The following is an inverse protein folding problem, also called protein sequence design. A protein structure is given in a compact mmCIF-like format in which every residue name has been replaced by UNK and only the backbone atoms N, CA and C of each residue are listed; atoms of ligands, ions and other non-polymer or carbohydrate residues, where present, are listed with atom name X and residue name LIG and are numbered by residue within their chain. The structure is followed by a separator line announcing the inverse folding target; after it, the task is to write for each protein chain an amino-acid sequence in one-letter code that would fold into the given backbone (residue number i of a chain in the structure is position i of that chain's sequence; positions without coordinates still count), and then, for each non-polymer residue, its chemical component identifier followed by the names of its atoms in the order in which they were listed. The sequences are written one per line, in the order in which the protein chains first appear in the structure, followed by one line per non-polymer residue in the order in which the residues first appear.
data_IF_006632602539
#
_entry.id   IF_006632602539
#
_cell.length_a   1.000
_cell.length_b   1.000
_cell.length_c   1.000
_cell.angle_alpha   90.00
_cell.angle_beta   90.00
_cell.angle_gamma   90.00
#
_symmetry.space_group_name_H-M   'P 1'
#
loop_
_entity.id
_entity.type
_entity.pdbx_description
1 polymer ?
#
# COMPACT_ATOMS: atom_id res chain seq x y z
N UNK A 1 -8.52 -14.96 24.92
CA UNK A 1 -9.09 -13.73 25.22
C UNK A 1 -9.33 -12.68 24.53
N UNK A 2 -11.08 -12.40 23.96
CA UNK A 2 -11.90 -12.85 24.79
C UNK A 2 -12.98 -12.39 23.32
N UNK A 3 -14.24 -13.36 23.18
CA UNK A 3 -15.32 -12.62 22.34
C UNK A 3 -15.95 -11.77 23.07
N UNK A 4 -16.15 -11.24 23.48
CA UNK A 4 -16.77 -9.54 24.26
C UNK A 4 -16.53 -8.57 23.15
N UNK A 5 -14.71 -8.22 22.84
CA UNK A 5 -13.78 -7.30 22.48
C UNK A 5 -14.59 -7.60 21.02
N UNK A 6 -14.55 -8.85 20.19
CA UNK A 6 -14.61 -9.04 18.90
C UNK A 6 -16.47 -8.18 18.70
N UNK A 7 -17.28 -8.98 19.60
CA UNK A 7 -18.21 -7.57 19.07
C UNK A 7 -18.64 -6.54 19.40
N UNK A 8 -17.51 -5.71 20.50
CA UNK A 8 -17.64 -4.11 20.23
C UNK A 8 -17.04 -3.71 19.08
N UNK A 9 -15.85 -4.12 18.63
CA UNK A 9 -15.14 -4.01 16.94
C UNK A 9 -16.22 -4.13 16.21
N UNK A 10 -17.10 -5.21 16.02
CA UNK A 10 -18.19 -5.42 15.21
C UNK A 10 -19.31 -4.55 15.21
N UNK A 11 -19.47 -3.90 16.65
CA UNK A 11 -20.72 -2.73 16.78
C UNK A 11 -19.93 -1.76 16.31
N UNK A 12 -18.91 -1.11 16.11
CA UNK A 12 -18.00 -0.38 16.04
C UNK A 12 -17.99 -0.15 14.12
N UNK A 13 -17.30 -1.10 13.61
CA UNK A 13 -17.54 -1.25 12.31
C UNK A 13 -19.04 -1.37 11.74
N UNK A 14 -20.29 -1.66 12.10
CA UNK A 14 -21.42 -1.36 11.78
C UNK A 14 -21.55 0.15 11.71
N UNK A 15 -21.69 0.79 13.05
CA UNK A 15 -21.76 2.20 12.91
C UNK A 15 -20.91 3.21 11.93
N UNK A 16 -19.62 2.78 11.95
CA UNK A 16 -18.69 3.10 10.59
C UNK A 16 -19.46 3.31 9.55
N UNK A 17 -19.60 1.67 9.07
CA UNK A 17 -20.31 1.58 7.99
C UNK A 17 -21.94 2.17 7.52
N UNK A 18 -22.23 2.89 8.63
CA UNK A 18 -23.97 3.73 8.26
C UNK A 18 -23.64 4.97 7.64
N UNK A 19 -23.94 4.72 6.59
CA UNK A 19 -23.83 5.83 5.28
C UNK A 19 -24.29 7.41 5.54
N UNK A 20 -25.07 7.62 6.42
CA UNK A 20 -25.63 8.37 7.36
C UNK A 20 -24.89 9.27 8.37
N UNK A 21 -24.30 8.38 9.05
CA UNK A 21 -22.92 8.52 10.37
C UNK A 21 -21.37 8.83 9.12
N UNK A 22 -21.63 8.11 8.24
CA UNK A 22 -20.30 8.73 7.24
C UNK A 22 -20.13 9.91 6.81
N UNK A 23 -21.48 10.05 5.78
CA UNK A 23 -21.73 11.64 5.47
C UNK A 23 -21.54 12.77 6.64
N UNK A 24 -22.40 12.26 7.61
CA UNK A 24 -22.41 13.44 8.67
C UNK A 24 -20.75 13.54 9.64
N UNK A 25 -19.71 12.56 9.33
CA UNK A 25 -18.31 13.13 9.70
C UNK A 25 -17.38 13.44 8.72
N UNK A 26 -17.90 12.80 7.23
CA UNK A 26 -17.28 13.26 6.23
C UNK A 26 -17.44 15.21 6.25
N UNK A 27 -18.96 15.29 6.16
CA UNK A 27 -19.27 16.59 6.29
C UNK A 27 -18.44 17.74 7.30
N UNK A 28 -18.45 16.95 8.51
CA UNK A 28 -17.70 17.79 9.82
C UNK A 28 -15.79 18.29 9.52
N UNK A 29 -15.16 16.61 8.78
CA UNK A 29 -14.16 16.91 8.66
C UNK A 29 -14.10 17.73 7.43
N UNK A 30 -14.29 18.27 6.24
CA UNK A 30 -14.73 19.12 5.13
C UNK A 30 -14.66 20.25 5.39
N UNK A 31 -15.55 20.61 6.16
CA UNK A 31 -16.38 21.88 6.68
C UNK A 31 -15.53 22.29 7.82
N UNK A 32 -14.78 21.41 8.70
CA UNK A 32 -13.63 21.95 9.69
C UNK A 32 -12.16 22.40 9.02
N UNK A 33 -11.99 21.69 7.79
CA UNK A 33 -10.89 21.55 6.77
C UNK A 33 -10.78 23.04 5.77
N UNK A 34 -12.41 23.61 5.29
CA UNK A 34 -12.66 24.69 5.01
C UNK A 34 -12.47 25.94 6.01
N UNK A 35 -13.03 25.82 7.18
CA UNK A 35 -12.62 26.85 8.94
C UNK A 35 -10.98 26.99 8.28
N UNK A 36 -10.15 25.96 8.35
CA UNK A 36 -9.13 26.10 8.60
C UNK A 36 -8.54 26.93 7.29
N UNK A 37 -8.95 26.93 5.94
CA UNK A 37 -8.33 27.64 5.28
C UNK A 37 -8.94 29.11 5.10
N UNK A 38 -10.40 29.52 5.80
CA UNK A 38 -10.68 30.53 5.46
C UNK A 38 -10.40 31.46 6.67
N UNK A 39 -9.66 30.60 7.69
CA UNK A 39 -8.96 31.66 8.76
C UNK A 39 -7.89 32.35 8.13
N UNK A 40 -7.77 32.09 7.27
CA UNK A 40 -6.37 32.79 6.09
C UNK A 40 -7.21 34.27 5.73
N UNK A 41 -8.09 34.30 5.81
CA UNK A 41 -9.23 35.66 5.57
C UNK A 41 -9.81 36.49 6.58
N UNK A 42 -10.19 35.64 7.10
CA UNK A 42 -11.37 36.21 8.09
C UNK A 42 -11.50 35.51 9.58
N UNK A 43 -11.78 36.45 10.88
CA UNK A 43 -12.05 35.58 12.07
C UNK A 43 -13.90 35.86 11.98
N UNK A 44 -13.86 34.10 12.15
CA UNK A 44 -15.45 33.90 12.32
C UNK A 44 -15.79 33.13 13.51
N UNK A 45 -16.36 33.64 14.54
CA UNK A 45 -16.28 33.47 16.05
C UNK A 45 -17.21 32.40 16.37
N UNK A 46 -18.63 32.25 15.83
CA UNK A 46 -19.22 31.32 16.24
C UNK A 46 -19.38 29.83 15.85
N UNK A 47 -19.27 29.52 14.50
CA UNK A 47 -19.29 28.90 13.94
C UNK A 47 -17.95 27.34 14.02
N UNK A 48 -17.04 27.98 14.50
CA UNK A 48 -15.65 27.91 14.56
C UNK A 48 -15.45 27.29 15.80
N UNK A 49 -16.24 27.75 16.74
CA UNK A 49 -16.46 27.10 18.65
C UNK A 49 -17.50 25.45 18.12
N UNK A 50 -18.49 25.39 17.27
CA UNK A 50 -19.09 24.27 17.50
C UNK A 50 -18.64 23.80 16.51
N UNK A 51 -17.56 24.08 15.21
CA UNK A 51 -17.22 22.80 14.48
C UNK A 51 -15.80 22.04 15.48
N UNK A 52 -15.35 23.11 15.92
CA UNK A 52 -14.11 22.77 17.06
C UNK A 52 -14.80 21.73 17.75
N UNK A 53 -15.59 21.53 18.73
CA UNK A 53 -16.31 20.57 19.06
C UNK A 53 -16.59 19.62 18.67
N UNK A 54 -17.05 19.68 17.23
CA UNK A 54 -17.26 18.40 16.61
C UNK A 54 -16.61 17.88 16.14
N UNK A 55 -15.33 18.18 15.57
CA UNK A 55 -14.27 17.89 15.50
C UNK A 55 -13.46 17.31 16.70
N UNK A 56 -13.28 17.70 17.68
CA UNK A 56 -13.27 16.93 19.11
C UNK A 56 -13.53 15.91 18.97
N UNK A 57 -15.13 15.29 19.05
CA UNK A 57 -16.01 14.62 18.95
C UNK A 57 -15.64 13.12 17.67
N UNK A 58 -15.36 13.74 16.93
CA UNK A 58 -14.96 12.40 15.56
C UNK A 58 -13.35 12.35 15.72
N UNK A 59 -12.12 12.94 16.63
CA UNK A 59 -11.24 13.04 17.48
C UNK A 59 -11.40 11.73 17.97
N UNK A 60 -12.26 11.86 19.23
CA UNK A 60 -12.81 11.03 20.30
C UNK A 60 -13.17 9.56 19.62
N UNK A 61 -13.85 9.89 19.14
CA UNK A 61 -14.69 8.49 18.22
C UNK A 61 -13.44 7.72 17.41
N UNK A 62 -12.95 7.97 16.60
CA UNK A 62 -11.64 7.18 16.27
C UNK A 62 -10.60 6.99 17.15
N UNK A 63 -10.04 7.39 18.12
CA UNK A 63 -9.54 6.84 19.86
C UNK A 63 -9.69 5.87 19.90
N UNK A 64 -11.05 6.16 20.44
CA UNK A 64 -12.24 4.71 21.10
C UNK A 64 -12.02 3.51 19.89
N UNK A 65 -12.26 4.10 18.64
CA UNK A 65 -12.40 2.84 17.50
C UNK A 65 -10.92 2.04 17.12
N UNK A 66 -10.05 2.74 17.39
CA UNK A 66 -8.59 2.81 17.53
C UNK A 66 -8.21 1.88 18.79
N UNK A 67 -8.50 2.25 20.01
CA UNK A 67 -8.29 1.65 21.19
C UNK A 67 -8.50 0.07 21.07
N UNK A 68 -9.83 -0.06 20.62
CA UNK A 68 -10.67 -1.26 20.14
C UNK A 68 -10.21 -2.11 19.14
N UNK A 69 -9.83 -1.73 18.33
CA UNK A 69 -8.60 -2.73 17.27
C UNK A 69 -7.58 -2.82 17.77
N UNK A 70 -6.89 -1.89 18.32
CA UNK A 70 -5.28 -2.85 18.89
C UNK A 70 -6.06 -3.76 20.23
N UNK A 71 -6.78 -3.34 20.81
CA UNK A 71 -7.08 -4.50 22.23
C UNK A 71 -7.79 -6.00 20.75
N UNK A 72 -8.34 -5.88 20.20
CA UNK A 72 -8.70 -7.07 19.70
C UNK A 72 -7.69 -7.65 19.02
N UNK A 73 -6.49 -7.09 18.82
CA UNK A 73 -5.29 -7.95 18.10
C UNK A 73 -4.53 -8.87 19.60
N UNK A 74 -4.00 -10.18 19.12
CA UNK A 74 -3.52 -10.76 20.39
C UNK A 74 -2.39 -10.40 21.07
N UNK A 75 -1.69 -9.72 19.82
CA UNK A 75 -0.17 -9.03 20.52
C UNK A 75 -0.02 -7.52 19.73
N UNK A 76 0.28 -6.41 20.29
CA UNK A 76 0.64 -4.67 19.86
C UNK A 76 1.72 -4.92 18.32
N UNK A 77 2.43 -5.83 18.28
CA UNK A 77 3.12 -6.12 16.90
C UNK A 77 2.33 -6.80 15.35
N UNK A 78 0.86 -7.28 15.97
CA UNK A 78 0.37 -7.81 14.54
C UNK A 78 -0.81 -6.54 14.31
N UNK A 79 -0.82 -5.62 15.56
CA UNK A 79 -1.51 -4.42 14.81
C UNK A 79 -0.56 -3.60 13.81
N UNK A 80 0.84 -3.30 14.28
CA UNK A 80 1.69 -2.68 13.57
C UNK A 80 2.17 -3.10 12.25
N UNK A 81 1.93 -4.27 12.16
CA UNK A 81 1.68 -4.89 10.73
C UNK A 81 1.12 -4.44 9.47
N UNK A 82 0.17 -4.14 10.13
CA UNK A 82 -1.04 -4.15 8.85
C UNK A 82 -1.23 -1.72 8.67
N UNK A 83 -0.68 -2.05 7.27
CA UNK A 83 -0.40 -0.48 6.93
C UNK A 83 -1.52 0.59 7.54
N UNK A 84 -2.63 -0.04 7.23
CA UNK A 84 -3.47 1.02 7.34
C UNK A 84 -3.91 1.29 9.05
N UNK A 85 -3.60 0.48 9.26
CA UNK A 85 -3.40 0.56 11.52
C UNK A 85 -2.34 1.62 11.67
N UNK A 86 -1.17 0.96 11.59
CA UNK A 86 -0.08 2.38 11.43
C UNK A 86 -1.13 4.03 10.65
N UNK A 87 -1.14 3.85 9.85
CA UNK A 87 -1.84 5.08 9.14
C UNK A 87 -2.92 5.92 10.17
N UNK A 88 -3.82 5.17 10.75
CA UNK A 88 -5.31 5.49 11.81
C UNK A 88 -4.45 5.97 13.16
N UNK A 89 -3.17 4.98 13.48
CA UNK A 89 -3.19 5.61 14.41
C UNK A 89 -2.06 6.61 14.36
N UNK A 90 -1.12 6.94 13.70
CA UNK A 90 -0.55 8.43 13.42
C UNK A 90 -1.20 9.17 13.55
N UNK A 91 -2.55 9.47 12.31
CA UNK A 91 -3.75 10.66 12.55
C UNK A 91 -3.99 10.93 13.53
N UNK A 92 -4.64 9.60 14.66
CA UNK A 92 -5.25 9.90 15.51
C UNK A 92 -3.94 10.50 16.94
N UNK A 93 -3.06 9.88 16.84
CA UNK A 93 -1.85 10.08 17.62
C UNK A 93 -1.22 12.00 17.13
N UNK A 94 -1.27 12.61 15.95
CA UNK A 94 -0.98 13.49 15.49
C UNK A 94 -2.06 14.18 15.83
N UNK A 95 -3.41 14.29 16.06
CA UNK A 95 -4.28 15.06 16.37
C UNK A 95 -4.74 15.25 17.96
N UNK A 96 -3.69 14.18 18.15
CA UNK A 96 -3.88 14.63 20.36
C UNK A 96 -3.10 15.81 20.74
N UNK A 97 -2.03 15.69 20.40
CA UNK A 97 -0.78 16.84 20.55
C UNK A 97 -1.35 18.01 21.21
N UNK A 98 -1.20 18.10 22.08
CA UNK A 98 -2.17 19.12 22.47
C UNK A 98 -0.95 20.76 22.30
N UNK A 99 -1.40 21.50 22.33
CA UNK A 99 -1.12 22.64 21.44
C UNK A 99 -0.22 23.94 22.78
N UNK A 100 -0.08 23.69 23.78
CA UNK A 100 -0.09 24.45 24.95
C UNK A 100 1.50 25.31 24.75
N UNK A 101 2.56 24.30 24.14
CA UNK A 101 4.14 24.98 24.57
C UNK A 101 4.15 26.08 23.39
N UNK A 102 4.82 26.88 23.91
CA UNK A 102 5.38 28.42 23.03
C UNK A 102 5.91 28.08 21.41
N UNK A 103 6.78 26.87 22.00
CA UNK A 103 7.63 26.86 20.42
C UNK A 103 6.94 25.61 19.55
N UNK A 104 6.19 24.61 19.99
CA UNK A 104 5.19 24.00 19.39
C UNK A 104 3.72 24.02 19.05
N UNK A 105 3.67 25.77 18.74
CA UNK A 105 2.42 25.92 18.50
C UNK A 105 2.42 26.23 17.10
N UNK A 106 3.64 26.37 16.19
CA UNK A 106 3.93 26.43 14.67
C UNK A 106 3.17 25.03 14.28
N UNK A 107 3.90 24.09 14.93
CA UNK A 107 4.31 22.65 14.44
C UNK A 107 3.05 22.37 14.42
N UNK A 108 1.79 22.37 15.68
CA UNK A 108 0.73 22.12 16.44
C UNK A 108 -0.38 22.53 15.53
N UNK A 109 0.24 23.94 14.76
CA UNK A 109 -0.76 24.14 13.42
C UNK A 109 -0.80 23.57 12.68
N UNK A 110 0.32 23.30 11.72
CA UNK A 110 0.34 22.42 11.04
C UNK A 110 -0.12 20.97 11.36
N UNK A 111 0.19 20.63 12.34
CA UNK A 111 -0.09 19.09 12.56
C UNK A 111 -2.07 18.73 12.75
N UNK A 112 -2.79 20.22 12.68
CA UNK A 112 -4.09 20.11 11.86
C UNK A 112 -4.38 19.57 10.45
N UNK A 113 -3.76 19.68 9.56
CA UNK A 113 -3.90 19.29 8.25
C UNK A 113 -3.73 17.37 8.46
N UNK A 114 -3.23 17.04 9.13
CA UNK A 114 -3.69 15.64 9.58
C UNK A 114 -5.15 15.39 10.03
N UNK A 115 -5.96 16.33 10.22
CA UNK A 115 -7.17 16.17 10.62
C UNK A 115 -7.89 15.97 9.24
N UNK A 116 -7.55 16.29 8.52
CA UNK A 116 -8.01 15.93 6.89
C UNK A 116 -7.76 14.69 6.45
N UNK A 117 -6.45 14.26 6.79
CA UNK A 117 -6.23 12.86 6.37
C UNK A 117 -7.02 12.01 7.11
N UNK A 118 -8.26 12.38 7.93
CA UNK A 118 -9.01 11.05 8.60
C UNK A 118 -9.92 10.74 7.31
N UNK A 119 -10.00 11.89 6.49
CA UNK A 119 -11.15 11.49 5.12
C UNK A 119 -10.34 10.07 4.47
N UNK A 120 -9.00 10.16 4.54
CA UNK A 120 -8.98 9.14 4.10
C UNK A 120 -9.18 7.48 5.06
N UNK A 121 -8.86 7.66 6.31
CA UNK A 121 -9.07 6.73 7.03
C UNK A 121 -10.93 6.78 7.24
N UNK A 122 -11.53 7.43 7.09
CA UNK A 122 -13.46 7.26 7.56
C UNK A 122 -13.53 6.55 5.50
N UNK A 123 -13.02 6.87 4.32
CA UNK A 123 -13.97 6.99 3.10
C UNK A 123 -12.70 5.07 2.75
N UNK A 124 -13.48 4.10 2.77
CA UNK A 124 -12.68 2.88 2.26
C UNK A 124 -12.15 3.10 0.94
N UNK A 125 -13.32 3.67 -0.04
CA UNK A 125 -12.51 4.34 -1.23
C UNK A 125 -11.46 4.67 -1.57
N UNK A 126 -11.06 5.45 -0.80
CA UNK A 126 -10.12 6.62 -0.56
C UNK A 126 -9.01 5.24 -0.33
N UNK A 127 -9.12 4.47 0.36
CA UNK A 127 -8.10 3.82 0.72
C UNK A 127 -7.78 2.63 -0.09
N UNK A 128 -8.73 2.20 -0.91
CA UNK A 128 -8.92 1.47 -1.60
C UNK A 128 -8.15 1.97 -2.92
N UNK A 129 -8.31 3.24 -3.26
CA UNK A 129 -7.55 4.04 -4.35
C UNK A 129 -5.86 4.06 -4.26
N UNK A 130 -5.97 4.85 -2.73
CA UNK A 130 -4.54 4.82 -2.49
C UNK A 130 -3.80 3.42 -2.51
N UNK A 131 -4.38 2.34 -1.79
CA UNK A 131 -3.64 1.07 -1.88
C UNK A 131 -3.47 0.96 -3.63
N UNK A 132 -4.40 0.73 -4.39
CA UNK A 132 -3.86 0.68 -6.29
C UNK A 132 -2.82 1.43 -6.43
N UNK A 133 -2.65 2.45 -5.83
CA UNK A 133 -1.54 3.79 -6.27
C UNK A 133 -0.41 3.08 -5.36
N UNK A 134 -0.25 2.63 -4.59
CA UNK A 134 0.63 2.35 -4.12
C UNK A 134 1.29 0.91 -3.77
N UNK A 135 0.75 0.10 -4.79
CA UNK A 135 0.69 -1.52 -5.23
C UNK A 135 0.81 -1.15 -6.62
N UNK A 136 1.54 0.16 -7.59
CA UNK A 136 1.88 0.50 -8.43
C UNK A 136 3.03 0.36 -8.35
N UNK A 137 3.30 1.49 -7.50
CA UNK A 137 5.18 2.10 -7.13
C UNK A 137 5.90 0.78 -7.08
N UNK A 138 6.33 -0.50 -6.80
CA UNK A 138 6.73 -1.34 -6.46
C UNK A 138 7.51 -2.10 -7.94
N UNK A 139 6.53 -2.09 -9.12
CA UNK A 139 6.27 -2.53 -10.38
C UNK A 139 7.24 -1.43 -11.44
N UNK A 140 7.81 -0.07 -10.78
CA UNK A 140 8.39 0.87 -11.33
C UNK A 140 9.54 1.11 -10.60
N UNK A 141 9.83 0.48 -9.68
CA UNK A 141 10.98 0.57 -8.58
C UNK A 141 12.82 0.87 -9.18
N UNK A 142 12.78 -0.59 -10.19
CA UNK A 142 13.90 -0.35 -11.02
C UNK A 142 14.01 0.90 -11.99
N UNK A 143 13.14 0.94 -12.41
CA UNK A 143 12.54 2.26 -13.80
C UNK A 143 13.32 3.45 -12.94
N UNK A 144 12.37 3.90 -11.40
CA UNK A 144 12.72 5.14 -10.68
C UNK A 144 14.38 5.37 -10.01
N UNK A 145 15.08 4.24 -10.14
CA UNK A 145 15.99 4.00 -9.64
C UNK A 145 17.55 4.41 -10.44
N UNK A 146 16.49 4.10 -11.81
CA UNK A 146 17.50 4.22 -13.16
C UNK A 146 17.45 5.51 -13.01
N UNK A 147 16.47 6.08 -13.29
CA UNK A 147 15.63 7.46 -13.73
C UNK A 147 16.84 8.37 -12.45
N UNK A 148 16.62 8.02 -11.33
CA UNK A 148 17.34 8.77 -10.01
C UNK A 148 19.07 8.44 -10.45
N UNK A 149 19.61 7.54 -11.08
CA UNK A 149 21.36 7.44 -11.29
C UNK A 149 21.67 8.42 -12.18
N UNK A 150 20.73 8.58 -13.65
CA UNK A 150 21.13 8.87 -14.66
C UNK A 150 20.64 10.97 -14.10
N UNK A 151 19.59 11.23 -13.23
CA UNK A 151 19.90 12.20 -13.00
C UNK A 151 20.67 12.60 -12.52
N UNK A 152 21.23 12.40 -11.03
CA UNK A 152 22.37 12.40 -10.43
C UNK A 152 23.48 12.55 -11.34
N UNK A 153 23.96 11.79 -12.23
CA UNK A 153 25.22 11.73 -13.13
C UNK A 153 25.00 13.13 -13.98
N UNK A 154 23.74 13.40 -14.95
CA UNK A 154 23.41 14.68 -15.31
C UNK A 154 23.96 15.85 -14.61
N UNK A 155 23.12 15.60 -13.26
CA UNK A 155 23.00 17.08 -12.10
C UNK A 155 24.73 17.08 -11.84
N UNK A 156 25.30 15.68 -11.28
CA UNK A 156 26.90 16.35 -11.40
C UNK A 156 27.67 16.58 -12.14
N UNK A 157 27.27 16.34 -13.74
CA UNK A 157 28.06 16.90 -14.48
C UNK A 157 27.59 18.56 -15.05
N UNK A 158 26.32 19.10 -14.72
CA UNK A 158 25.83 20.03 -14.95
C UNK A 158 26.05 21.46 -14.00
N UNK A 159 26.15 20.58 -12.86
CA UNK A 159 26.44 21.02 -11.74
C UNK A 159 28.56 21.68 -11.71
N UNK A 160 29.29 21.03 -12.60
CA UNK A 160 30.29 21.31 -12.40
C UNK A 160 30.41 22.39 -14.04
N UNK A 161 29.59 22.46 -14.85
CA UNK A 161 30.05 22.72 -16.22
C UNK A 161 29.12 24.34 -16.12
N UNK A 162 28.13 24.09 -15.65
CA UNK A 162 27.30 25.78 -15.52
C UNK A 162 26.67 26.30 -14.39
N UNK A 163 27.92 25.70 -12.91
CA UNK A 163 28.42 26.39 -11.86
C UNK A 163 28.38 27.79 -11.97
N UNK A 164 29.16 28.55 -13.01
CA UNK A 164 29.03 29.77 -13.27
C UNK A 164 28.01 30.69 -14.45
N UNK A 165 26.94 29.91 -14.59
CA UNK A 165 25.80 30.62 -15.59
C UNK A 165 24.85 31.33 -14.47
N UNK A 166 24.64 30.20 -12.96
CA UNK A 166 23.26 30.80 -12.79
C UNK A 166 23.57 29.46 -11.52
N UNK A 167 24.20 30.63 -10.33
CA UNK A 167 24.71 29.46 -8.82
C UNK A 167 23.25 28.65 -8.37
N UNK A 168 21.93 29.69 -8.61
CA UNK A 168 20.59 29.06 -7.94
C UNK A 168 20.45 27.70 -8.89
N UNK A 169 20.26 27.56 -10.15
CA UNK A 169 20.29 26.38 -11.11
C UNK A 169 21.18 25.37 -11.11
N UNK A 170 22.80 25.78 -10.46
CA UNK A 170 23.53 24.73 -10.65
C UNK A 170 25.21 24.90 -9.60
N UNK A 171 24.81 25.73 -8.37
CA UNK A 171 25.29 25.77 -7.62
C UNK A 171 26.19 24.40 -6.97
N UNK A 172 25.47 23.34 -6.81
CA UNK A 172 25.32 22.02 -6.71
C UNK A 172 24.66 20.84 -6.66
N UNK A 173 24.89 19.52 -6.23
CA UNK A 173 24.24 18.60 -7.17
C UNK A 173 22.51 18.65 -6.83
N UNK A 174 22.37 19.17 -5.53
CA UNK A 174 20.78 19.08 -5.66
C UNK A 174 20.26 20.05 -5.96
N UNK A 175 20.58 21.13 -6.50
CA UNK A 175 20.10 22.07 -6.63
C UNK A 175 19.84 21.91 -8.62
N UNK A 176 21.14 21.23 -8.55
CA UNK A 176 21.15 20.93 -10.45
C UNK A 176 19.91 19.74 -10.64
N UNK A 177 19.80 18.46 -9.87
CA UNK A 177 18.74 17.50 -9.83
C UNK A 177 17.40 18.15 -9.72
N UNK A 178 16.94 19.15 -9.30
CA UNK A 178 16.01 20.26 -9.31
C UNK A 178 15.60 20.58 -10.78
N UNK A 179 16.93 21.46 -11.00
CA UNK A 179 16.65 22.05 -12.29
C UNK A 179 16.82 20.80 -13.23
N UNK A 180 17.27 20.05 -12.87
CA UNK A 180 16.55 18.79 -14.60
C UNK A 180 15.43 18.22 -14.44
N UNK A 181 14.97 17.93 -12.70
CA UNK A 181 13.53 17.88 -12.64
C UNK A 181 12.56 18.30 -13.56
N UNK A 182 12.50 19.83 -13.44
CA UNK A 182 11.97 21.12 -14.06
C UNK A 182 12.48 20.90 -15.87
N UNK A 183 13.98 20.36 -16.59
CA UNK A 183 13.37 20.43 -17.65
C UNK A 183 13.42 19.00 -17.62
N UNK A 184 12.89 17.69 -17.29
CA UNK A 184 12.27 17.04 -17.16
C UNK A 184 10.59 16.66 -17.41
N UNK A 185 10.38 17.42 -17.14
CA UNK A 185 8.85 17.79 -16.73
C UNK A 185 8.31 18.79 -17.80
N UNK A 186 9.42 19.33 -18.78
CA UNK A 186 9.28 20.34 -19.86
C UNK A 186 8.73 21.55 -19.10
N UNK A 187 8.95 22.00 -17.77
CA UNK A 187 8.73 23.37 -17.66
C UNK A 187 9.39 24.68 -17.80
N UNK A 188 9.33 25.40 -18.69
CA UNK A 188 10.28 26.24 -19.16
C UNK A 188 11.41 25.91 -19.46
N UNK A 189 12.15 24.64 -19.85
CA UNK A 189 13.24 24.07 -20.11
C UNK A 189 14.25 25.47 -21.04
N UNK A 190 13.69 25.46 -22.04
CA UNK A 190 14.32 26.48 -22.91
C UNK A 190 14.57 27.75 -22.78
N UNK A 191 13.36 28.37 -22.03
CA UNK A 191 13.84 29.60 -22.01
C UNK A 191 14.45 30.01 -20.40
N UNK A 192 13.87 29.22 -19.61
CA UNK A 192 15.04 29.57 -18.34
C UNK A 192 16.20 28.73 -17.77
N UNK A 193 16.24 27.83 -18.60
CA UNK A 193 17.68 26.82 -18.68
C UNK A 193 18.19 27.11 -19.62
N UNK A 194 18.03 26.72 -20.84
CA UNK A 194 18.75 26.39 -21.90
C UNK A 194 19.60 27.63 -22.27
N UNK A 195 18.69 28.95 -22.61
CA UNK A 195 18.99 29.85 -23.61
C UNK A 195 20.32 30.81 -22.33
N UNK A 196 19.98 30.87 -21.31
CA UNK A 196 20.60 31.71 -20.41
C UNK A 196 21.76 30.69 -20.30
N UNK A 197 21.76 29.34 -20.65
CA UNK A 197 23.31 28.64 -20.66
C UNK A 197 24.01 28.51 -22.01
N UNK A 198 22.91 28.37 -22.82
CA UNK A 198 23.75 28.92 -24.52
C UNK A 198 24.23 30.49 -24.26
N UNK A 199 24.23 31.16 -23.59
CA UNK A 199 25.01 32.72 -23.87
C UNK A 199 26.33 32.42 -23.32
N UNK A 200 26.80 31.46 -22.56
CA UNK A 200 28.10 31.16 -21.93
C UNK A 200 28.53 30.31 -22.80
N UNK A 201 27.42 28.95 -23.08
CA UNK A 201 27.94 27.74 -24.25
C UNK A 201 26.83 27.36 -24.60
N UNK A 202 27.74 27.87 -26.04
CA UNK A 202 27.00 28.00 -27.19
C UNK A 202 26.26 26.36 -27.82
N UNK A 203 26.37 25.00 -27.31
CA UNK A 203 26.47 23.69 -27.71
C UNK A 203 25.96 23.62 -26.13
N UNK A 204 25.33 24.23 -25.14
CA UNK A 204 24.77 23.36 -24.59
C UNK A 204 23.57 22.49 -24.57
N UNK A 205 23.13 22.63 -25.47
CA UNK A 205 21.42 22.18 -26.04
C UNK A 205 22.13 20.81 -26.58
N UNK A 206 23.33 20.50 -26.39
CA UNK A 206 23.26 18.88 -26.92
C UNK A 206 23.33 17.99 -25.43
N UNK A 207 23.78 18.66 -24.52
CA UNK A 207 23.52 18.33 -23.37
C UNK A 207 22.00 18.32 -22.64
N UNK A 208 21.23 19.31 -22.79
CA UNK A 208 19.90 18.87 -22.57
C UNK A 208 19.07 18.55 -23.58
N UNK A 209 19.52 18.62 -24.67
CA UNK A 209 18.20 17.39 -25.67
C UNK A 209 18.87 16.09 -25.17
N UNK A 210 19.87 15.74 -25.35
CA UNK A 210 19.88 14.05 -24.89
C UNK A 210 19.91 14.10 -23.50
N UNK A 211 19.94 14.41 -22.80
CA UNK A 211 18.70 14.33 -21.19
C UNK A 211 17.19 14.36 -21.20
N UNK A 212 17.01 15.13 -22.24
CA UNK A 212 15.51 14.75 -22.09
C UNK A 212 14.92 13.74 -23.47
N UNK A 213 16.03 13.27 -24.22
CA UNK A 213 15.74 12.51 -25.27
C UNK A 213 15.35 11.10 -24.11
N UNK A 214 16.37 11.36 -23.29
CA UNK A 214 17.07 9.82 -22.53
C UNK A 214 15.70 9.56 -21.59
N UNK A 215 15.25 10.77 -21.21
CA UNK A 215 14.19 11.20 -19.71
C UNK A 215 13.30 10.38 -20.96
N UNK A 216 13.17 10.96 -21.61
CA UNK A 216 11.63 10.67 -22.32
C UNK A 216 11.16 9.23 -22.88
N UNK A 217 12.62 8.64 -23.39
CA UNK A 217 12.51 7.57 -23.73
C UNK A 217 12.40 6.16 -22.84
N UNK A 218 12.58 6.68 -21.54
CA UNK A 218 12.77 5.82 -20.36
C UNK A 218 11.27 5.83 -19.93
N UNK A 219 10.81 7.18 -19.83
CA UNK A 219 9.16 7.32 -19.04
C UNK A 219 8.36 6.39 -20.32
N UNK A 220 8.90 6.81 -22.15
CA UNK A 220 7.85 5.73 -22.79
C UNK A 220 8.04 4.69 -22.66
N UNK A 221 8.89 4.00 -22.20
CA UNK A 221 9.39 2.65 -22.11
C UNK A 221 8.49 2.00 -20.99
N UNK A 222 8.92 2.83 -19.63
CA UNK A 222 8.18 1.68 -18.24
C UNK A 222 6.36 2.03 -18.71
N UNK A 223 5.69 3.65 -19.24
CA UNK A 223 4.40 3.80 -19.60
C UNK A 223 4.07 1.97 -20.47
N UNK A 224 4.90 1.80 -21.40
CA UNK A 224 4.89 0.73 -22.75
C UNK A 224 4.71 -0.25 -21.50
N UNK A 225 5.74 -0.39 -20.54
CA UNK A 225 5.75 -1.53 -19.25
C UNK A 225 5.00 -1.82 -18.66
N UNK A 226 3.78 -0.67 -18.00
CA UNK A 226 2.89 -0.35 -17.12
C UNK A 226 1.60 -1.25 -18.10
N UNK A 227 1.20 -0.74 -19.43
CA UNK A 227 0.39 -0.62 -20.27
C UNK A 227 0.61 -2.37 -20.83
N UNK A 228 1.22 -2.52 -21.13
CA UNK A 228 1.88 -4.05 -21.40
C UNK A 228 1.30 -5.16 -20.47
N UNK A 229 1.74 -4.97 -18.99
CA UNK A 229 1.31 -5.91 -18.04
C UNK A 229 -0.04 -5.93 -17.56
N UNK A 230 -0.73 -4.78 -17.55
CA UNK A 230 -1.89 -4.30 -17.07
C UNK A 230 -2.72 -5.35 -18.88
N UNK A 231 -2.51 -4.80 -19.84
CA UNK A 231 -3.43 -5.89 -21.04
C UNK A 231 -3.10 -7.14 -20.99
N UNK A 232 -1.46 -7.67 -20.22
CA UNK A 232 -1.84 -8.94 -20.37
C UNK A 232 -2.07 -9.84 -19.34
N UNK A 233 -2.41 -9.20 -17.90
CA UNK A 233 -3.72 -9.47 -16.85
C UNK A 233 -4.64 -9.54 -17.26
N UNK A 234 -5.12 -8.93 -18.07
CA UNK A 234 -7.10 -8.43 -18.32
C UNK A 234 -6.91 -9.59 -19.67
N UNK A 235 -6.27 -9.86 -20.33
CA UNK A 235 -6.42 -10.83 -21.31
C UNK A 235 -6.15 -11.98 -20.97
N UNK A 236 -5.52 -12.12 -19.65
CA UNK A 236 -5.27 -13.74 -19.58
C UNK A 236 -6.74 -13.56 -18.21
N UNK A 237 -7.54 -13.39 -17.56
CA UNK A 237 -8.44 -12.89 -16.93
C UNK A 237 -9.33 -13.33 -18.00
N UNK A 238 -9.95 -12.95 -19.03
CA UNK A 238 -10.93 -12.55 -20.25
C UNK A 238 -10.74 -14.40 -20.70
N UNK A 239 -9.43 -14.74 -20.92
CA UNK A 239 -9.10 -15.94 -21.19
C UNK A 239 -9.82 -17.37 -20.48
N UNK A 240 -9.51 -16.95 -19.42
CA UNK A 240 -10.00 -17.91 -18.29
C UNK A 240 -11.60 -17.56 -18.36
N UNK A 241 -12.00 -16.46 -18.11
CA UNK A 241 -13.32 -16.55 -18.11
C UNK A 241 -14.47 -16.95 -19.34
N UNK A 242 -13.61 -16.82 -20.41
CA UNK A 242 -14.09 -17.19 -21.76
C UNK A 242 -14.04 -18.63 -22.11
N UNK A 243 -12.77 -19.10 -21.09
CA UNK A 243 -12.62 -20.76 -21.49
C UNK A 243 -12.15 -20.83 -22.59
N UNK A 244 -11.58 -20.23 -23.29
CA UNK A 244 -10.53 -19.93 -24.85
C UNK A 244 -8.98 -19.61 -24.29
N UNK A 245 -8.45 -20.03 -24.67
CA UNK A 245 -6.15 -19.94 -24.52
C UNK A 245 -6.01 -20.98 -23.69
N UNK A 246 -4.41 -20.59 -24.18
CA UNK A 246 -3.84 -22.05 -23.65
C UNK A 246 -3.82 -21.83 -22.27
N UNK A 247 -4.01 -20.55 -21.23
CA UNK A 247 -4.52 -20.65 -19.81
C UNK A 247 -5.36 -21.62 -19.28
N UNK A 248 -6.39 -21.65 -19.78
CA UNK A 248 -7.98 -21.53 -19.78
C UNK A 248 -7.72 -23.70 -19.99
N UNK A 249 -6.93 -24.02 -21.09
CA UNK A 249 -6.90 -25.42 -21.10
C UNK A 249 -5.47 -25.82 -20.02
N UNK A 250 -4.55 -25.02 -19.74
CA UNK A 250 -3.73 -25.50 -18.79
C UNK A 250 -4.55 -25.74 -17.53
N UNK A 251 -5.46 -24.45 -17.17
CA UNK A 251 -6.33 -24.40 -15.55
C UNK A 251 -6.98 -26.28 -15.87
N UNK A 252 -8.25 -26.15 -16.77
CA UNK A 252 -8.53 -27.57 -17.30
C UNK A 252 -7.97 -28.80 -17.25
N UNK A 253 -6.59 -28.80 -17.81
CA UNK A 253 -5.98 -30.22 -17.21
C UNK A 253 -5.85 -30.36 -16.30
N UNK A 254 -5.23 -29.29 -15.70
CA UNK A 254 -4.73 -29.65 -14.52
C UNK A 254 -5.69 -29.63 -13.05
N UNK A 255 -6.65 -29.37 -13.17
CA UNK A 255 -8.29 -29.94 -12.45
C UNK A 255 -8.58 -31.32 -13.01
N UNK A 256 -8.33 -31.86 -13.85
CA UNK A 256 -8.32 -33.42 -14.42
C UNK A 256 -7.37 -33.87 -13.64
N UNK A 257 -6.02 -33.40 -14.05
CA UNK A 257 -5.04 -34.59 -13.44
C UNK A 257 -5.23 -34.48 -11.47
N UNK A 258 -5.56 -33.64 -11.30
CA UNK A 258 -6.51 -33.13 -9.78
C UNK A 258 -7.43 -34.44 -10.00
N UNK A 259 -8.63 -34.74 -10.38
CA UNK A 259 -9.19 -35.36 -10.46
C UNK A 259 -8.85 -36.65 -10.23
N UNK A 260 -8.16 -37.26 -11.27
CA UNK A 260 -7.59 -38.37 -11.59
C UNK A 260 -6.79 -38.72 -10.46
N UNK A 261 -6.08 -38.25 -9.86
CA UNK A 261 -4.99 -38.68 -8.62
C UNK A 261 -5.68 -38.74 -7.67
N UNK A 262 -7.23 -37.83 -7.21
CA UNK A 262 -8.36 -37.93 -6.10
C UNK A 262 -8.47 -39.39 -5.90
N UNK A 263 -9.28 -39.83 -7.59
CA UNK A 263 -9.60 -40.93 -7.97
C UNK A 263 -9.10 -42.17 -7.85
N UNK A 264 -6.97 -42.06 -7.98
CA UNK A 264 -6.32 -43.04 -7.43
C UNK A 264 -6.48 -43.39 -5.64
N UNK A 265 -6.33 -42.23 -5.06
CA UNK A 265 -6.19 -42.06 -3.73
C UNK A 265 -7.62 -42.96 -3.04
N UNK A 266 -8.56 -42.69 -3.53
CA UNK A 266 -9.65 -43.60 -3.35
C UNK A 266 -9.69 -45.25 -3.66
N UNK A 267 -9.19 -45.38 -5.00
CA UNK A 267 -8.79 -46.46 -5.32
C UNK A 267 -7.68 -47.50 -4.40
N UNK A 268 -6.92 -46.54 -3.93
CA UNK A 268 -5.62 -47.04 -3.34
C UNK A 268 -6.76 -47.29 -1.75
N UNK A 269 -6.70 -46.61 -1.20
CA UNK A 269 -7.68 -46.57 0.00
C UNK A 269 -8.48 -48.06 0.21
N UNK A 270 -9.86 -48.64 -0.50
CA UNK A 270 -10.04 -49.41 -0.89
C UNK A 270 -10.00 -50.35 -1.11
N UNK A 271 -8.37 -50.32 -1.70
CA UNK A 271 -7.73 -51.86 -1.89
C UNK A 271 -6.95 -51.96 -0.67
N UNK A 272 -7.08 -51.04 0.12
CA UNK A 272 -5.97 -51.49 1.43
C UNK A 272 -7.21 -51.90 2.38
N UNK A 273 -8.14 -51.48 2.19
CA UNK A 273 -9.23 -51.85 3.04
C UNK A 273 -9.53 -53.35 2.52
N UNK A 274 -9.96 -53.51 1.69
CA UNK A 274 -9.91 -54.97 1.01
C UNK A 274 -8.94 -56.02 1.56
N UNK A 275 -8.01 -55.57 1.43
CA UNK A 275 -6.76 -56.22 1.64
C UNK A 275 -6.14 -56.43 3.45
N UNK A 276 -7.02 -55.63 4.54
CA UNK A 276 -6.61 -55.61 5.85
C UNK A 276 -7.13 -57.11 6.27
N UNK A 277 -5.58 -58.02 6.99
CA UNK A 277 -5.91 -59.31 7.59
C UNK A 277 -6.91 -59.15 8.64
N UNK A 278 -7.76 -60.45 8.54
CA UNK A 278 -9.23 -60.19 9.57
C UNK A 278 -7.88 -60.39 10.81
N UNK A 279 -8.46 -59.27 12.35
CA UNK A 279 -7.94 -59.34 13.60
C UNK A 279 -7.82 -61.05 14.08
N UNK A 280 -6.79 -61.72 14.25
CA UNK A 280 -6.63 -63.21 14.79
C UNK A 280 -7.81 -63.18 16.19
N UNK A 281 -8.86 -64.00 15.84
CA UNK A 281 -9.35 -64.24 17.06
C UNK A 281 -8.37 -65.27 18.03
N UNK A 282 -7.76 -65.00 19.17
CA UNK A 282 -7.27 -65.89 20.49
C UNK A 282 -8.47 -66.21 20.80
N UNK A 283 -8.93 -67.77 20.69
CA UNK A 283 -10.04 -68.11 21.80
C UNK A 283 -9.23 -69.59 22.27
N UNK A 284 -9.43 -69.80 23.24
CA UNK A 284 -9.54 -71.24 24.13
C UNK A 284 -9.78 -72.23 23.52
N UNK A 285 -9.46 -73.61 24.00
CA UNK A 285 -9.86 -75.02 23.82
C UNK A 285 -8.81 -75.75 23.94
N UNK A 286 -9.09 -76.84 25.03
CA UNK A 286 -7.54 -77.22 25.53
C UNK A 286 -7.45 -78.65 24.03
N UNK A 287 -6.63 -79.60 24.99
CA UNK A 287 -5.91 -80.87 24.23
C UNK A 287 -4.81 -81.36 25.30
N UNK A 288 -5.18 -81.65 26.16
CA UNK A 288 -4.84 -82.77 27.29
C UNK A 288 -3.86 -84.27 26.60
N UNK A 289 -2.70 -84.18 26.90
CA UNK A 289 -1.82 -85.71 26.97
C UNK A 289 -0.92 -85.39 26.66
N UNK A 290 0.19 -85.36 28.11
CA UNK A 290 0.85 -86.63 29.16
C UNK A 290 1.78 -87.64 28.17
N UNK A 291 2.77 -87.07 28.56
CA UNK A 291 3.82 -88.17 28.46
C UNK A 291 5.45 -88.04 27.68
N UNK A 292 6.40 -87.54 28.50
CA UNK A 292 6.89 -88.22 29.42
C UNK A 292 8.32 -87.97 28.18
N UNK A 293 9.81 -88.34 29.36
CA UNK A 293 11.18 -87.40 29.58
C UNK A 293 12.10 -88.09 28.76
N UNK A 294 13.57 -87.39 28.76
CA UNK A 294 14.55 -88.09 28.65
C UNK A 294 15.08 -87.05 27.30
N UNK A 295 16.48 -86.88 27.64
CA UNK A 295 17.75 -86.90 28.52
C UNK A 295 18.34 -85.90 27.83
N UNK A 296 19.82 -85.29 28.72
CA UNK A 296 20.75 -84.65 28.20
C UNK A 296 21.10 -83.01 27.75
#
# INVERSE_FOLDING_TARGET
MSEPFNTWQARFERLRSNKIFEAVVIAIIVISALVIGAKTYEETTQVEQWLLYLDMAVTIFFLIEILIRIAAERTLLSFFKKGWNVFDFLIVTASLIPMDDSEMVLLARLLRIFRVLRLVSMIPELQMLLSALVKSVPRMGYVVLLMFIIFYIYAAIGSFLFHNVDEGLWGNISLAMLTLFQVATFESWATAVLYPTMEVYPYAWIYFLTFIFLNAFIFLNMMIGIVLDVMQKESAQMALDNGEGEEAELQSLRNDVRGLKAQLDRMESALSQAYSPAPTHQNDAGGKHSDKPTTD
#
